data_IF_416242948359
#
_entry.id   IF_416242948359
#
_cell.length_a   1.000
_cell.length_b   1.000
_cell.length_c   1.000
_cell.angle_alpha   90.00
_cell.angle_beta   90.00
_cell.angle_gamma   90.00
#
_symmetry.space_group_name_H-M   'P 1'
#
loop_
_entity.id
_entity.type
_entity.pdbx_description
1 polymer ?
#
# COMPACT_ATOMS: atom_id res chain seq x y z
N UNK A 1 4.52 4.02 5.80
CA UNK A 1 2.99 4.06 4.48
C UNK A 1 2.96 4.79 3.50
N UNK A 2 2.05 5.01 2.77
CA UNK A 2 1.92 6.01 1.69
C UNK A 2 0.73 6.69 1.62
N UNK A 3 -0.55 6.08 2.66
CA UNK A 3 -1.28 6.22 2.74
C UNK A 3 -1.56 6.75 4.25
N UNK A 4 -2.78 7.61 4.26
CA UNK A 4 -3.64 7.97 5.53
C UNK A 4 -4.16 7.11 6.02
N UNK A 5 -4.43 7.13 7.41
CA UNK A 5 -5.75 6.45 7.88
C UNK A 5 -6.89 6.76 7.58
N UNK A 6 -7.97 5.86 6.80
CA UNK A 6 -8.90 6.50 6.06
C UNK A 6 -9.18 7.11 4.62
N UNK A 7 -8.07 7.12 4.00
CA UNK A 7 -7.83 7.15 2.57
C UNK A 7 -8.63 6.43 2.09
N UNK A 8 -9.16 6.85 0.75
CA UNK A 8 -10.06 5.83 0.01
C UNK A 8 -8.59 5.02 -1.07
N UNK A 9 -8.96 3.85 -0.99
CA UNK A 9 -8.32 2.55 -1.76
C UNK A 9 -8.65 2.09 -2.77
N UNK A 10 -8.28 1.56 -3.75
CA UNK A 10 -8.70 0.56 -5.22
C UNK A 10 -7.97 -0.73 -4.76
N UNK A 11 -8.12 -1.73 -5.64
CA UNK A 11 -7.54 -2.82 -6.24
C UNK A 11 -6.53 -2.62 -6.77
N UNK A 12 -5.41 -3.14 -6.22
CA UNK A 12 -3.90 -2.80 -7.32
C UNK A 12 -3.25 -1.73 -6.66
N UNK A 13 -3.80 -0.49 -5.82
CA UNK A 13 -3.23 0.57 -5.22
C UNK A 13 -1.73 -0.01 -4.47
N UNK A 14 -0.27 0.24 -4.95
CA UNK A 14 0.71 0.65 -4.05
C UNK A 14 0.72 1.70 -2.88
N UNK A 15 0.04 0.78 -1.69
CA UNK A 15 0.13 1.94 -0.38
C UNK A 15 1.36 2.09 0.67
N UNK A 16 2.42 1.30 0.42
CA UNK A 16 3.41 1.28 1.03
C UNK A 16 4.41 0.38 0.70
N UNK A 17 5.66 0.48 1.04
CA UNK A 17 6.91 -0.57 0.86
C UNK A 17 7.09 -1.67 1.63
N UNK A 18 6.97 -3.11 1.22
CA UNK A 18 6.93 -4.60 1.76
C UNK A 18 8.98 -4.57 2.40
N UNK A 19 9.01 -4.47 3.31
CA UNK A 19 10.54 -4.49 4.11
C UNK A 19 11.48 -5.57 3.91
N UNK A 20 10.70 -6.84 3.26
CA UNK A 20 11.11 -7.91 2.73
C UNK A 20 11.29 -8.01 0.98
N UNK A 21 11.61 -8.74 0.34
CA UNK A 21 11.65 -8.65 -0.86
C UNK A 21 10.61 -9.64 -1.60
N UNK A 22 9.97 -9.13 -2.43
CA UNK A 22 8.94 -9.38 -3.38
C UNK A 22 7.64 -8.50 -2.66
N UNK A 23 6.53 -8.71 -3.54
CA UNK A 23 5.38 -8.05 -3.25
C UNK A 23 3.96 -9.00 -2.21
N UNK A 24 3.34 -8.07 -1.40
CA UNK A 24 2.54 -8.24 -0.46
C UNK A 24 0.99 -7.57 -0.95
N UNK A 25 0.50 -8.79 -1.22
CA UNK A 25 -1.28 -8.42 -1.42
C UNK A 25 -1.99 -8.43 0.02
N UNK A 26 -2.12 -7.45 0.16
CA UNK A 26 -2.99 -7.06 1.71
C UNK A 26 -4.06 -6.33 1.46
N UNK A 27 -5.36 -6.42 2.52
CA UNK A 27 -6.53 -5.94 2.71
C UNK A 27 -6.19 -5.01 3.39
N UNK A 28 -6.45 -3.46 3.22
CA UNK A 28 -6.56 -2.49 4.19
C UNK A 28 -7.72 -2.24 4.90
N UNK A 29 -8.96 -2.18 4.18
CA UNK A 29 -9.97 -1.74 4.51
C UNK A 29 -11.04 -2.83 5.91
N UNK A 30 -10.16 -4.16 5.85
CA UNK A 30 -10.67 -5.33 6.96
C UNK A 30 -9.36 -5.60 8.38
N UNK A 31 -9.86 -5.37 8.98
CA UNK A 31 -9.31 -6.11 9.78
C UNK A 31 -8.83 -7.47 10.24
N UNK A 32 -7.95 -7.81 10.35
CA UNK A 32 -7.15 -9.08 10.33
C UNK A 32 -7.63 -9.63 11.94
N UNK A 33 -8.58 -10.29 11.91
CA UNK A 33 -8.50 -11.19 13.95
C UNK A 33 -7.33 -11.42 14.20
N UNK A 34 -6.82 -11.06 14.97
CA UNK A 34 -5.98 -10.90 15.96
C UNK A 34 -5.83 -12.54 16.57
N UNK A 35 -6.18 -13.54 16.04
CA UNK A 35 -6.36 -14.94 16.84
C UNK A 35 -5.13 -15.07 17.41
N UNK A 36 -4.13 -14.73 17.20
CA UNK A 36 -2.76 -15.58 17.64
C UNK A 36 -2.04 -14.27 18.47
N UNK A 37 -2.72 -13.30 19.08
CA UNK A 37 -2.26 -11.95 20.44
C UNK A 37 -2.69 -13.02 21.50
N UNK A 38 -1.52 -13.26 22.32
CA UNK A 38 -1.43 -14.03 23.66
C UNK A 38 -2.05 -12.83 24.55
N UNK A 39 -3.23 -13.25 25.22
CA UNK A 39 -3.54 -12.19 26.23
C UNK A 39 -2.71 -10.56 26.93
N UNK A 40 -3.81 -10.04 26.65
CA UNK A 40 -3.70 -8.88 28.11
C UNK A 40 -2.59 -7.68 27.69
N UNK A 41 -2.95 -6.36 26.87
CA UNK A 41 -3.04 -5.40 27.20
C UNK A 41 -3.83 -4.70 26.09
N UNK A 42 -4.45 -3.60 26.62
CA UNK A 42 -4.91 -2.15 25.07
C UNK A 42 -3.69 -1.84 24.62
N UNK A 43 -3.35 -2.03 23.59
CA UNK A 43 -3.00 -2.05 22.82
C UNK A 43 -3.28 -0.84 21.67
N UNK A 44 -2.94 0.48 22.19
CA UNK A 44 -3.26 2.27 21.17
C UNK A 44 -2.22 1.71 19.95
N UNK A 45 -2.92 1.89 19.09
CA UNK A 45 -2.23 1.25 17.64
C UNK A 45 -1.94 2.87 17.37
N UNK A 46 -0.57 3.21 17.49
CA UNK A 46 -0.09 4.37 17.42
C UNK A 46 0.34 4.57 15.22
N UNK A 47 0.47 5.30 14.52
CA UNK A 47 0.01 4.82 13.15
C UNK A 47 1.04 5.91 12.94
N UNK A 48 2.70 5.89 12.58
CA UNK A 48 3.53 6.58 12.11
C UNK A 48 2.95 7.42 10.71
N UNK A 49 3.57 9.07 10.52
CA UNK A 49 2.94 9.52 9.26
C UNK A 49 3.06 8.82 8.31
N UNK A 50 2.15 8.90 7.27
CA UNK A 50 2.59 8.85 5.94
C UNK A 50 3.58 9.20 5.60
N UNK A 51 4.73 8.57 4.48
CA UNK A 51 5.41 9.24 3.56
C UNK A 51 4.45 10.08 2.42
N UNK A 52 4.67 11.14 2.01
CA UNK A 52 4.26 12.12 0.94
C UNK A 52 5.45 11.90 -0.14
N UNK A 53 4.48 11.46 -1.41
CA UNK A 53 5.58 11.29 -2.79
C UNK A 53 5.45 12.49 -3.55
N UNK A 54 7.05 13.23 -4.23
CA UNK A 54 6.61 14.12 -5.52
C UNK A 54 6.58 12.83 -6.37
N UNK A 55 5.76 13.23 -7.54
CA UNK A 55 5.95 12.98 -9.26
C UNK A 55 7.46 12.26 -9.28
N UNK A 56 8.39 12.84 -9.07
CA UNK A 56 10.15 12.56 -9.66
C UNK A 56 9.98 11.32 -8.43
N UNK A 57 10.20 11.28 -6.93
CA UNK A 57 10.35 9.91 -6.04
C UNK A 57 9.25 9.14 -6.71
N UNK A 58 8.30 9.17 -7.25
CA UNK A 58 7.26 8.24 -7.86
C UNK A 58 7.42 7.43 -8.89
N UNK A 59 8.17 8.34 -9.92
CA UNK A 59 9.28 8.06 -11.11
C UNK A 59 10.18 7.39 -11.00
N UNK A 60 10.96 7.35 -9.78
CA UNK A 60 12.41 7.15 -9.03
C UNK A 60 11.68 5.46 -8.40
N UNK A 61 10.71 5.90 -7.97
CA UNK A 61 10.36 4.28 -7.17
C UNK A 61 9.77 3.21 -8.33
N UNK A 62 8.70 3.29 -8.92
CA UNK A 62 8.16 2.26 -10.08
C UNK A 62 8.97 1.25 -10.47
N UNK A 63 8.50 0.34 -10.85
CA UNK A 63 9.15 -1.21 -11.60
C UNK A 63 8.18 -1.00 -13.04
N UNK A 64 8.98 -2.02 -13.77
CA UNK A 64 8.27 -2.01 -15.24
C UNK A 64 7.31 -2.58 -15.30
N UNK A 65 6.95 -3.52 -13.79
CA UNK A 65 5.14 -3.52 -13.83
C UNK A 65 4.28 -3.26 -12.77
N UNK A 66 4.61 -2.17 -12.73
CA UNK A 66 3.99 -1.13 -12.08
C UNK A 66 3.62 0.45 -13.21
N UNK A 67 2.71 1.30 -12.58
CA UNK A 67 2.42 2.00 -12.85
C UNK A 67 2.38 3.38 -12.33
N UNK A 68 2.26 5.04 -12.23
CA UNK A 68 1.87 6.18 -11.75
C UNK A 68 1.06 6.51 -12.57
N UNK A 69 -0.40 6.48 -11.63
CA UNK A 69 -1.55 7.33 -12.20
C UNK A 69 -1.58 8.76 -11.52
N UNK A 70 -1.61 9.83 -12.30
CA UNK A 70 -1.59 11.14 -12.32
C UNK A 70 -2.58 11.66 -12.44
N UNK A 71 -3.43 12.52 -11.30
CA UNK A 71 -4.54 13.60 -11.56
C UNK A 71 -4.15 14.83 -11.04
N UNK A 72 -4.88 15.88 -11.37
CA UNK A 72 -4.63 17.09 -10.96
C UNK A 72 -4.33 16.99 -9.42
N UNK A 73 -5.23 16.54 -9.08
CA UNK A 73 -5.29 16.24 -7.24
C UNK A 73 -4.53 15.56 -6.41
N UNK A 74 -3.85 14.34 -7.41
CA UNK A 74 -3.30 13.32 -6.74
C UNK A 74 -2.36 12.62 -7.30
N UNK A 75 -1.36 11.72 -7.12
CA UNK A 75 -0.51 11.29 -7.61
C UNK A 75 -0.31 10.01 -6.91
N UNK A 76 -0.83 8.55 -7.40
CA UNK A 76 -0.97 7.14 -6.86
C UNK A 76 0.36 6.27 -7.90
N UNK A 77 0.28 5.72 -6.85
CA UNK A 77 1.25 4.44 -7.49
C UNK A 77 0.35 3.19 -7.73
N UNK A 78 0.32 2.11 -8.76
CA UNK A 78 -0.99 0.42 -8.65
C UNK A 78 -0.36 -0.17 -9.88
N UNK A 79 0.14 -1.10 -9.77
CA UNK A 79 0.50 -2.49 -10.06
C UNK A 79 -0.51 -2.23 -11.32
N UNK A 80 0.09 -2.78 -12.71
CA UNK A 80 -0.30 -2.74 -13.74
C UNK A 80 -0.87 -4.01 -13.81
N UNK A 81 -2.17 -3.98 -14.41
CA UNK A 81 -2.71 -4.96 -14.79
C UNK A 81 -2.82 -6.50 -15.90
N UNK A 82 -1.98 -5.75 -16.62
CA UNK A 82 -1.86 -6.61 -17.73
C UNK A 82 -0.54 -7.45 -17.17
N UNK A 83 0.42 -6.92 -16.49
CA UNK A 83 1.17 -7.77 -15.86
C UNK A 83 1.09 -8.67 -14.20
N UNK A 84 -0.09 -8.60 -13.95
CA UNK A 84 -0.46 -9.30 -13.02
C UNK A 84 -0.82 -10.50 -13.52
N UNK A 85 -0.31 -11.54 -12.71
CA UNK A 85 0.21 -13.00 -13.22
C UNK A 85 -1.14 -13.44 -12.90
N UNK A 86 -1.96 -13.94 -13.88
CA UNK A 86 -2.56 -15.19 -13.84
C UNK A 86 -2.60 -15.78 -13.15
N UNK A 87 -2.74 -15.30 -11.82
CA UNK A 87 -2.85 -16.38 -10.72
C UNK A 87 -3.75 -17.34 -10.91
N UNK A 88 -3.50 -18.72 -10.99
CA UNK A 88 -4.33 -20.57 -11.41
C UNK A 88 -4.91 -20.21 -10.04
#
# INVERSE_FOLDING_TARGET
MFIAPGAEVYKGQVIGIHQRSGDLALNVCKKKAATNVRSNKEQSVVLDTPLDYSLDDCIEYIQEDELVEITPQSIRMCKNPKFAKKGR
#
